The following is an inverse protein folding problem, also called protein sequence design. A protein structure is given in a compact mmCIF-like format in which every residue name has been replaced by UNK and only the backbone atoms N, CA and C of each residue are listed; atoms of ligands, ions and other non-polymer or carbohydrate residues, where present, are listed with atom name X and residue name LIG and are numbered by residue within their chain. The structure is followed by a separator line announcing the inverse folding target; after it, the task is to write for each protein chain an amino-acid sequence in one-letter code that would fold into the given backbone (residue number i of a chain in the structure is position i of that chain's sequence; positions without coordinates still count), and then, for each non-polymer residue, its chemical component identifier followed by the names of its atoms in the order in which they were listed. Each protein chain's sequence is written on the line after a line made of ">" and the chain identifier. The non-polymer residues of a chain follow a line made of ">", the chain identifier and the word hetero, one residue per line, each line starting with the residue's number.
data_IF_406228460980
#
_entry.id   IF_406228460980
#
_cell.length_a   1.000
_cell.length_b   1.000
_cell.length_c   1.000
_cell.angle_alpha   90.00
_cell.angle_beta   90.00
_cell.angle_gamma   90.00
#
_symmetry.space_group_name_H-M   'P 1'
#
loop_
_entity.id
_entity.type
_entity.pdbx_description
1 polymer ?
#
# COMPACT_ATOMS: atom_id res chain seq x y z
N UNK A 1 -4.32 12.09 13.62
CA UNK A 1 -5.16 11.45 13.58
C UNK A 1 -4.53 9.43 12.65
N UNK A 2 -5.42 8.57 12.92
CA UNK A 2 -4.72 7.43 12.46
C UNK A 2 -5.67 7.34 11.07
N UNK A 3 -5.09 6.36 10.36
CA UNK A 3 -5.72 6.48 8.99
C UNK A 3 -6.65 4.96 9.43
N UNK A 4 -6.28 4.22 10.13
CA UNK A 4 -7.11 3.07 10.73
C UNK A 4 -8.15 2.78 10.99
N UNK A 5 -8.04 4.46 11.36
CA UNK A 5 -9.50 4.59 12.55
C UNK A 5 -10.90 5.04 11.73
N UNK A 6 -11.58 4.09 12.00
CA UNK A 6 -13.10 3.26 11.22
C UNK A 6 -13.96 4.69 11.35
N UNK A 7 -13.57 5.58 12.07
CA UNK A 7 -14.30 6.66 11.31
C UNK A 7 -14.41 7.63 10.30
N UNK A 8 -12.81 7.90 10.15
CA UNK A 8 -12.30 8.23 8.83
C UNK A 8 -12.23 7.09 7.64
N UNK A 9 -11.88 5.53 7.80
CA UNK A 9 -12.51 5.01 6.64
C UNK A 9 -14.17 4.85 6.45
N UNK A 10 -14.99 5.41 7.31
CA UNK A 10 -16.43 4.94 6.65
C UNK A 10 -16.65 6.49 6.24
N UNK A 11 -16.15 7.83 6.46
CA UNK A 11 -16.09 8.71 6.19
C UNK A 11 -15.73 8.80 4.54
N UNK A 12 -14.22 8.57 4.50
CA UNK A 12 -14.01 7.86 2.90
C UNK A 12 -14.21 7.12 2.02
N UNK A 13 -14.98 5.98 2.79
CA UNK A 13 -16.47 4.92 1.96
C UNK A 13 -17.51 6.22 1.62
N UNK A 14 -17.94 6.68 2.17
CA UNK A 14 -19.17 7.49 1.87
C UNK A 14 -18.64 8.51 0.94
N UNK A 15 -17.75 9.33 0.90
CA UNK A 15 -17.07 10.31 0.01
C UNK A 15 -16.85 9.38 -1.80
N UNK A 16 -16.34 8.50 -1.72
CA UNK A 16 -15.53 7.50 -2.84
C UNK A 16 -17.05 6.46 -3.42
N UNK A 17 -18.50 6.17 -2.57
CA UNK A 17 -19.35 5.99 -3.36
C UNK A 17 -19.36 6.31 -4.64
N UNK A 18 -19.79 5.47 -5.74
CA UNK A 18 -20.11 5.12 -7.26
C UNK A 18 -19.22 5.75 -8.12
N UNK A 19 -17.60 6.62 -7.14
CA UNK A 19 -16.80 7.06 -7.87
C UNK A 19 -16.08 5.81 -8.46
N UNK A 20 -15.07 6.13 -9.85
CA UNK A 20 -14.07 5.50 -9.93
C UNK A 20 -12.73 6.02 -8.69
N UNK A 21 -11.85 4.79 -8.03
CA UNK A 21 -11.08 5.04 -7.24
C UNK A 21 -10.03 4.44 -7.61
N UNK A 22 -8.68 5.15 -7.19
CA UNK A 22 -7.85 5.06 -6.79
C UNK A 22 -6.80 5.64 -5.44
N UNK A 23 -6.14 4.32 -4.86
CA UNK A 23 -5.66 4.78 -3.47
C UNK A 23 -4.11 5.14 -3.26
N UNK A 24 -3.62 5.58 -2.83
CA UNK A 24 -2.71 6.17 -2.44
C UNK A 24 -2.46 6.01 -0.89
N UNK A 25 -1.37 4.73 -0.35
CA UNK A 25 -1.22 4.61 0.87
C UNK A 25 0.48 5.51 1.02
N UNK A 26 0.45 6.55 2.23
CA UNK A 26 1.59 7.18 2.36
C UNK A 26 1.52 7.94 4.18
N UNK A 27 0.90 7.20 4.72
CA UNK A 27 0.79 7.37 6.34
C UNK A 27 1.62 7.05 7.05
N UNK A 28 1.49 5.76 7.14
CA UNK A 28 2.56 4.82 8.53
C UNK A 28 3.47 3.85 7.46
N UNK A 29 4.38 3.21 8.02
CA UNK A 29 5.43 2.63 7.59
C UNK A 29 5.40 1.29 8.28
N UNK A 30 4.86 1.11 9.93
CA UNK A 30 4.89 -0.22 9.96
C UNK A 30 4.02 -1.11 9.33
N UNK A 31 4.83 -2.30 8.98
CA UNK A 31 3.73 -3.50 8.57
C UNK A 31 2.50 -3.93 8.89
N UNK A 32 2.32 -3.76 10.10
CA UNK A 32 0.74 -4.00 10.70
C UNK A 32 -0.39 -2.84 10.83
N UNK A 33 -0.01 -1.36 10.95
CA UNK A 33 -0.33 -0.62 9.99
C UNK A 33 -0.77 -0.73 8.59
N UNK A 34 -0.03 -1.11 8.03
CA UNK A 34 -0.25 -0.80 6.37
C UNK A 34 -1.06 -1.63 6.13
N UNK A 35 -0.82 -3.01 6.84
CA UNK A 35 -1.80 -4.11 6.46
C UNK A 35 -2.78 -3.86 6.65
N UNK A 36 -3.20 -3.04 7.91
CA UNK A 36 -4.64 -3.05 8.18
C UNK A 36 -4.85 -1.70 6.88
N UNK A 37 -4.32 -0.67 6.60
CA UNK A 37 -4.35 0.18 5.60
C UNK A 37 -5.01 -0.62 4.00
N UNK A 38 -4.38 -1.98 3.65
CA UNK A 38 -4.62 -2.31 2.60
C UNK A 38 -6.07 -3.14 2.63
N UNK A 39 -6.42 -3.58 3.73
CA UNK A 39 -7.55 -4.09 3.90
C UNK A 39 -8.63 -3.41 4.59
N UNK A 40 -8.54 -2.41 4.88
CA UNK A 40 -9.36 -1.29 4.84
C UNK A 40 -9.82 -0.37 3.38
N UNK A 41 -8.58 0.16 2.91
CA UNK A 41 -8.41 0.95 1.66
C UNK A 41 -9.03 0.15 0.16
N UNK A 42 -8.09 -0.61 -0.09
CA UNK A 42 -7.81 -1.53 -1.04
C UNK A 42 -8.87 -2.22 -1.87
N UNK A 43 -10.34 -2.49 -1.08
CA UNK A 43 -11.30 -2.87 -1.32
C UNK A 43 -11.79 -1.87 -2.12
N UNK A 44 -11.96 -0.65 -1.95
CA UNK A 44 -12.38 0.89 -2.42
C UNK A 44 -11.96 0.80 -3.76
N UNK A 45 -11.14 0.58 -4.44
CA UNK A 45 -10.00 0.56 -5.60
C UNK A 45 -10.77 -0.17 -6.68
N UNK A 46 -11.24 0.83 -7.81
CA UNK A 46 -11.98 0.16 -9.02
C UNK A 46 -11.12 -0.66 -9.76
N UNK A 47 -11.93 -1.69 -10.27
CA UNK A 47 -11.20 -2.86 -11.17
C UNK A 47 -10.52 -1.93 -12.33
N UNK A 48 -9.54 -2.35 -12.39
CA UNK A 48 -8.22 -1.55 -13.63
C UNK A 48 -8.10 -0.57 -13.06
N UNK A 49 -7.74 0.20 -11.81
CA UNK A 49 -7.48 0.81 -11.20
C UNK A 49 -6.25 0.42 -10.15
N UNK A 50 -5.67 1.42 -9.72
CA UNK A 50 -4.54 1.19 -8.46
C UNK A 50 -5.07 1.22 -6.87
N UNK A 51 -4.33 0.52 -6.62
CA UNK A 51 -3.73 0.60 -4.68
C UNK A 51 -2.15 1.17 -5.24
N UNK A 52 -1.60 2.14 -4.84
CA UNK A 52 -0.25 2.34 -4.59
C UNK A 52 0.64 2.93 -3.03
N UNK A 53 1.18 1.92 -3.11
CA UNK A 53 1.64 1.68 -1.48
C UNK A 53 2.83 2.26 -1.75
N UNK A 54 3.11 3.36 -1.16
CA UNK A 54 4.57 4.01 -0.61
C UNK A 54 5.86 3.80 0.19
N UNK A 55 7.09 3.79 -0.10
CA UNK A 55 8.11 3.52 0.53
C UNK A 55 8.65 1.88 0.83
N UNK A 56 7.64 0.83 -0.17
CA UNK A 56 7.92 -0.70 -0.04
C UNK A 56 9.64 -0.50 -0.49
N UNK A 57 10.34 0.54 -0.88
CA UNK A 57 12.31 0.67 -0.75
C UNK A 57 12.63 -0.08 0.44
N UNK A 58 12.06 0.68 1.58
CA UNK A 58 12.67 0.15 2.80
C UNK A 58 13.10 -1.04 2.89
N UNK A 59 12.30 -1.97 2.07
CA UNK A 59 13.24 -3.39 2.44
C UNK A 59 14.22 -3.87 1.82
N UNK A 60 14.38 -2.83 0.97
CA UNK A 60 15.47 -3.08 -0.32
C UNK A 60 16.89 -2.23 0.23
N UNK A 61 16.58 -1.52 1.59
CA UNK A 61 17.66 -0.81 2.14
C UNK A 61 18.79 -1.18 3.07
N UNK A 62 20.20 -0.87 3.46
CA UNK A 62 20.98 -1.19 4.76
C UNK A 62 19.51 -1.20 5.70
N UNK A 63 20.13 -2.17 6.92
CA UNK A 63 19.40 -2.34 8.35
C UNK A 63 19.24 -0.99 9.01
N UNK A 64 20.33 -0.07 9.07
CA UNK A 64 20.69 0.77 9.57
C UNK A 64 20.40 2.36 8.69
N UNK A 65 19.33 2.37 7.52
CA UNK A 65 19.21 3.56 6.88
C UNK A 65 17.71 4.56 7.54
N UNK A 66 17.23 3.81 8.73
CA UNK A 66 16.49 4.51 9.46
C UNK A 66 16.40 4.20 10.99
N UNK A 67 17.66 4.59 11.49
CA UNK A 67 18.26 4.65 13.46
C UNK A 67 17.01 4.46 14.23
N UNK A 68 16.07 5.77 13.78
CA UNK A 68 15.63 6.77 14.61
C UNK A 68 14.12 6.24 14.29
N UNK A 69 13.56 5.11 13.57
CA UNK A 69 12.41 4.98 13.00
C UNK A 69 11.86 3.83 13.65
N UNK A 70 10.58 3.47 14.36
CA UNK A 70 9.95 2.22 14.89
C UNK A 70 9.79 1.20 13.58
N UNK A 71 10.49 1.25 12.34
CA UNK A 71 10.01 0.89 11.58
C UNK A 71 11.41 0.66 10.49
N UNK A 72 11.65 -0.47 9.49
CA UNK A 72 12.92 -0.70 8.82
C UNK A 72 12.83 -1.97 8.27
N UNK A 73 13.88 -2.63 7.63
CA UNK A 73 13.75 -3.73 7.15
C UNK A 73 13.20 -4.66 8.01
N UNK A 74 12.16 -5.66 7.08
CA UNK A 74 11.52 -6.59 7.81
C UNK A 74 10.39 -5.83 8.14
N UNK A 75 10.30 -4.78 8.68
CA UNK A 75 8.91 -4.29 9.21
C UNK A 75 8.39 -2.97 8.49
N UNK A 76 7.95 -2.72 7.57
CA UNK A 76 7.55 -2.18 6.68
C UNK A 76 6.64 -1.94 5.54
N UNK A 77 5.70 -1.46 5.06
CA UNK A 77 5.37 -1.16 3.53
C UNK A 77 5.21 -2.47 2.72
N UNK A 78 6.51 -2.60 2.19
CA UNK A 78 6.53 -3.67 1.32
C UNK A 78 6.52 -5.26 2.38
N UNK A 79 6.71 -5.55 3.00
CA UNK A 79 6.50 -6.46 3.64
C UNK A 79 4.61 -6.80 4.11
N UNK A 80 4.04 -5.98 4.21
CA UNK A 80 2.27 -5.26 4.45
C UNK A 80 1.79 -5.97 3.08
N UNK A 81 2.43 -5.18 1.59
CA UNK A 81 2.10 -5.76 0.42
C UNK A 81 1.97 -7.15 0.25
N UNK A 82 3.63 -8.09 0.66
CA UNK A 82 3.30 -9.05 0.54
C UNK A 82 2.47 -9.99 0.97
N UNK A 83 2.21 -9.79 2.72
CA UNK A 83 0.98 -10.70 3.32
C UNK A 83 -0.16 -10.09 2.79
N UNK A 84 -0.81 -8.78 2.29
CA UNK A 84 -1.79 -8.80 1.73
C UNK A 84 -2.32 -9.87 0.21
N UNK A 85 -0.79 -9.77 -0.54
CA UNK A 85 -1.39 -10.15 -1.92
C UNK A 85 -1.35 -11.77 -1.57
N UNK A 86 -0.78 -12.75 0.31
CA UNK A 86 -1.00 -13.86 0.18
C UNK A 86 -2.78 -14.08 0.62
N UNK A 87 -3.20 -13.26 1.20
CA UNK A 87 -4.55 -13.01 1.85
C UNK A 87 -5.54 -13.15 0.17
N UNK A 88 -5.34 -11.89 -0.68
CA UNK A 88 -5.86 -11.38 -1.73
C UNK A 88 -5.57 -11.81 -3.14
N UNK A 89 -6.49 -12.00 -3.95
CA UNK A 89 -6.13 -12.25 -5.31
C UNK A 89 -6.74 -11.05 -6.08
N UNK A 90 -7.28 -10.21 -6.07
CA UNK A 90 -7.97 -9.44 -6.43
C UNK A 90 -6.44 -8.67 -7.12
N UNK A 91 -6.01 -8.80 -6.31
CA UNK A 91 -4.56 -7.61 -6.72
C UNK A 91 -3.25 -8.16 -7.72
N UNK A 92 -2.60 -7.62 -8.18
CA UNK A 92 -1.48 -7.91 -8.65
C UNK A 92 -0.64 -7.30 -8.84
N UNK A 93 1.27 -6.90 -8.45
CA UNK A 93 1.89 -6.13 -8.81
C UNK A 93 2.08 -5.89 -10.11
N UNK A 94 1.79 -4.39 -10.24
CA UNK A 94 2.20 -4.44 -11.88
C UNK A 94 3.69 -3.92 -12.29
N UNK A 95 4.48 -4.63 -12.34
CA UNK A 95 5.87 -4.54 -12.77
C UNK A 95 6.33 -3.74 -13.93
N UNK A 96 5.51 -3.39 -14.94
CA UNK A 96 5.55 -2.74 -16.16
C UNK A 96 5.77 -1.08 -15.72
N UNK A 97 5.02 -0.78 -14.60
CA UNK A 97 4.91 0.43 -13.56
C UNK A 97 6.73 0.85 -13.16
N UNK A 98 7.37 -0.45 -12.42
CA UNK A 98 8.83 -0.68 -12.53
C UNK A 98 9.41 0.14 -13.40
N UNK A 99 9.28 -0.78 -14.86
CA UNK A 99 10.26 -0.78 -15.92
C UNK A 99 9.89 0.22 -16.76
N UNK A 100 8.73 1.45 -16.50
CA UNK A 100 8.61 2.78 -17.42
C UNK A 100 8.99 3.70 -16.87
N UNK A 101 9.48 3.15 -15.19
CA UNK A 101 9.73 4.18 -14.14
C UNK A 101 11.31 4.94 -13.78
N UNK A 102 12.10 3.60 -14.45
CA UNK A 102 13.40 2.87 -14.27
C UNK A 102 13.73 3.31 -12.39
N UNK A 103 13.46 4.51 -11.45
CA UNK A 103 13.45 4.37 -10.27
C UNK A 103 12.31 4.54 -9.96
N UNK A 104 12.07 3.85 -8.18
CA UNK A 104 11.28 4.22 -8.15
C UNK A 104 11.11 3.67 -6.00
N UNK A 105 10.73 5.05 -5.15
CA UNK A 105 10.36 4.15 -3.95
C UNK A 105 9.54 3.59 -3.78
N UNK A 106 8.82 3.03 -4.54
CA UNK A 106 7.84 1.98 -4.29
C UNK A 106 7.88 0.61 -5.23
N UNK A 107 9.44 0.05 -5.11
CA UNK A 107 9.01 -1.28 -5.86
C UNK A 107 8.01 -1.95 -5.18
N UNK A 108 7.37 -2.58 -6.10
CA UNK A 108 6.07 -3.71 -5.53
C UNK A 108 4.97 -2.96 -4.91
N UNK A 109 5.23 -2.15 -5.02
CA UNK A 109 3.87 -0.79 -3.99
C UNK A 109 2.83 -0.78 -5.17
N UNK A 110 3.04 -0.66 -6.27
CA UNK A 110 2.35 -0.49 -7.40
C UNK A 110 0.93 -1.93 -7.43
N UNK A 111 -0.19 -1.50 -6.98
CA UNK A 111 -0.80 -3.64 -6.94
C UNK A 111 -1.94 -3.14 -7.67
N UNK A 112 -2.34 -3.43 -8.99
CA UNK A 112 -3.03 -3.17 -9.90
C UNK A 112 -4.31 -3.94 -9.59
N UNK A 113 -5.57 -3.30 -9.17
CA UNK A 113 -6.62 -3.94 -9.29
C UNK A 113 -7.29 -5.25 -10.65
N UNK A 114 -7.55 -6.21 -10.47
CA UNK A 114 -7.66 -7.53 -11.70
C UNK A 114 -9.39 -8.05 -11.68
N UNK A 115 -9.64 -8.25 -10.31
CA UNK A 115 -10.97 -8.65 -10.33
C UNK A 115 -11.92 -7.77 -9.52
#
# INVERSE_FOLDING_TARGET
>A
GSSIDTAIVDEVRARVAGKKVLVVLDSNHTHEHVLEELRLYAPLVSVGSYCVVMDTVVEDMPEDAFPDRPWGKGDNPKTAVWAYLEENRDFEIDARIHSKLLITVAPDGYLRRVR
#
